data_IF_637365692206
#
_entry.id   IF_637365692206
#
_cell.length_a   1.000
_cell.length_b   1.000
_cell.length_c   1.000
_cell.angle_alpha   90.00
_cell.angle_beta   90.00
_cell.angle_gamma   90.00
#
_symmetry.space_group_name_H-M   'P 1'
#
loop_
_entity.id
_entity.type
_entity.pdbx_description
1 polymer ?
#
# COMPACT_ATOMS: atom_id res chain seq x y z
N UNK A 1 2.67 -20.29 -9.90
CA UNK A 1 2.52 -19.16 -10.57
C UNK A 1 2.27 -18.56 -10.99
N UNK A 2 1.12 -17.93 -10.80
CA UNK A 2 -0.25 -17.66 -12.46
C UNK A 2 0.31 -16.67 -12.84
N UNK A 3 -0.55 -16.54 -14.61
CA UNK A 3 -0.40 -15.76 -15.68
C UNK A 3 -0.78 -14.55 -15.15
N UNK A 4 -0.03 -13.23 -15.31
CA UNK A 4 -0.88 -12.04 -14.64
C UNK A 4 -2.12 -11.66 -16.06
N UNK A 5 -3.05 -11.28 -15.32
CA UNK A 5 -3.91 -10.68 -16.74
C UNK A 5 -3.31 -9.93 -17.55
N UNK A 6 -3.50 -10.14 -19.06
CA UNK A 6 -2.86 -9.40 -20.12
C UNK A 6 -1.58 -9.09 -20.61
N UNK A 7 -1.02 -10.54 -20.10
CA UNK A 7 -0.10 -11.21 -20.69
C UNK A 7 1.28 -10.09 -20.79
N UNK A 8 1.29 -8.99 -20.60
CA UNK A 8 2.31 -7.85 -20.31
C UNK A 8 2.47 -7.51 -18.84
N UNK A 9 3.34 -8.22 -18.10
CA UNK A 9 4.18 -7.66 -16.76
C UNK A 9 4.67 -6.17 -16.80
N UNK A 10 5.10 -5.88 -17.74
CA UNK A 10 5.51 -4.41 -17.57
C UNK A 10 4.59 -3.35 -17.81
N UNK A 11 3.78 -3.65 -18.66
CA UNK A 11 3.09 -2.46 -18.89
C UNK A 11 1.55 -2.67 -17.14
N UNK A 12 1.59 -3.69 -16.90
CA UNK A 12 1.06 -3.99 -16.14
C UNK A 12 1.53 -3.22 -14.50
N UNK A 13 2.98 -3.56 -14.74
CA UNK A 13 3.59 -3.08 -13.27
C UNK A 13 3.55 -1.45 -13.72
N UNK A 14 3.48 -0.78 -14.75
CA UNK A 14 3.44 0.34 -14.57
C UNK A 14 2.36 1.32 -14.53
N UNK A 15 1.42 0.31 -14.60
CA UNK A 15 -0.57 1.25 -15.02
C UNK A 15 -0.78 0.94 -13.24
N UNK A 16 -0.35 -0.17 -12.50
CA UNK A 16 -0.47 -0.65 -10.77
C UNK A 16 0.29 0.65 -10.82
N UNK A 17 1.89 1.19 -11.07
CA UNK A 17 2.23 1.98 -10.02
C UNK A 17 1.75 3.58 -10.45
N UNK A 18 1.01 3.83 -11.30
CA UNK A 18 0.37 4.94 -11.67
C UNK A 18 -0.97 5.21 -10.39
N UNK A 19 -1.49 4.24 -10.69
CA UNK A 19 -2.67 3.59 -9.42
C UNK A 19 -2.17 4.14 -8.26
N UNK A 20 -1.16 2.90 -7.84
CA UNK A 20 -1.08 3.45 -6.52
C UNK A 20 -0.36 4.95 -6.08
N UNK A 21 0.27 5.74 -7.30
CA UNK A 21 0.65 7.18 -7.07
C UNK A 21 -0.51 7.61 -6.58
N UNK A 22 -1.59 8.17 -7.41
CA UNK A 22 -2.97 8.91 -7.42
C UNK A 22 -3.62 8.35 -5.94
N UNK A 23 -3.36 7.30 -5.65
CA UNK A 23 -3.98 6.76 -4.33
C UNK A 23 -3.26 7.57 -2.72
N UNK A 24 -1.86 7.36 -3.36
CA UNK A 24 -1.26 8.27 -2.00
C UNK A 24 -0.88 9.49 -1.83
N UNK A 25 -1.63 10.21 -3.46
CA UNK A 25 -1.29 11.55 -3.26
C UNK A 25 -2.99 11.77 -3.28
N UNK A 26 -4.03 11.29 -3.24
CA UNK A 26 -5.44 11.67 -2.92
C UNK A 26 -5.87 12.06 -1.61
N UNK A 27 -5.72 13.61 -1.55
CA UNK A 27 -6.30 13.66 -0.45
C UNK A 27 -7.38 13.13 0.27
N UNK A 28 -8.71 12.73 -0.40
CA UNK A 28 -9.79 11.81 0.28
C UNK A 28 -9.25 10.40 0.87
N UNK A 29 -8.08 9.47 0.12
CA UNK A 29 -7.97 8.35 0.51
C UNK A 29 -6.38 8.66 1.65
N UNK A 30 -5.74 9.18 1.37
CA UNK A 30 -4.30 9.59 1.95
C UNK A 30 -5.12 10.57 3.22
N UNK A 31 -5.86 10.88 3.91
CA UNK A 31 -6.17 11.06 5.23
C UNK A 31 -5.23 10.91 6.34
N UNK A 32 -4.04 12.08 5.99
CA UNK A 32 -3.04 11.49 7.61
C UNK A 32 -3.73 12.05 8.66
N UNK A 33 -3.75 10.83 9.48
CA UNK A 33 -5.03 10.91 10.64
C UNK A 33 -5.01 12.07 12.07
N UNK A 34 -5.33 13.08 11.10
CA UNK A 34 -6.08 13.86 12.08
C UNK A 34 -7.92 13.52 11.83
N UNK A 35 -8.06 12.72 12.18
CA UNK A 35 -9.55 12.55 13.15
C UNK A 35 -9.67 14.48 13.33
N UNK A 36 -11.01 14.89 13.19
CA UNK A 36 -11.92 16.27 13.64
C UNK A 36 -11.55 15.71 15.14
N UNK A 37 -10.55 16.71 16.08
CA UNK A 37 -10.74 16.75 17.45
C UNK A 37 -8.65 15.60 17.89
N UNK A 38 -7.94 15.69 17.05
CA UNK A 38 -6.45 15.36 17.40
C UNK A 38 -5.77 16.65 18.08
N UNK A 39 -5.03 16.68 18.88
CA UNK A 39 -4.69 17.31 19.63
C UNK A 39 -3.82 18.23 18.45
N UNK A 40 -3.60 19.70 18.53
CA UNK A 40 -2.83 20.47 17.34
C UNK A 40 -1.29 20.04 18.06
N UNK A 41 -0.65 19.82 17.35
CA UNK A 41 0.91 19.53 17.14
C UNK A 41 1.66 20.61 18.21
N UNK A 42 2.27 20.14 19.26
CA UNK A 42 3.37 21.36 19.51
C UNK A 42 4.34 21.19 19.19
N UNK A 43 4.26 22.75 18.15
CA UNK A 43 5.41 23.47 17.13
C UNK A 43 6.87 23.39 17.77
N UNK A 44 7.16 22.33 19.09
CA UNK A 44 8.65 22.53 19.75
C UNK A 44 9.79 21.97 18.60
N UNK A 45 9.77 22.69 17.66
CA UNK A 45 10.69 22.08 16.69
C UNK A 45 12.26 21.96 17.43
N UNK A 46 12.45 20.75 17.91
CA UNK A 46 13.74 19.97 18.31
C UNK A 46 13.86 19.02 17.41
N UNK A 47 15.53 18.89 17.25
CA UNK A 47 15.91 17.67 16.40
C UNK A 47 15.90 16.14 16.55
N UNK A 48 14.47 16.34 17.01
CA UNK A 48 14.13 14.74 17.56
C UNK A 48 14.36 13.47 16.40
N UNK A 49 15.36 12.90 16.60
CA UNK A 49 16.37 12.13 15.50
C UNK A 49 15.19 10.79 16.09
N UNK A 50 14.25 10.56 15.36
CA UNK A 50 13.68 9.26 15.19
C UNK A 50 13.42 8.91 13.92
N UNK A 51 14.23 7.87 12.99
CA UNK A 51 13.68 7.26 11.83
C UNK A 51 12.56 6.55 11.70
N UNK A 52 11.28 6.85 12.25
CA UNK A 52 9.93 6.32 12.08
C UNK A 52 9.41 6.61 11.07
N UNK A 53 9.89 5.80 10.05
CA UNK A 53 8.96 5.42 8.54
C UNK A 53 7.98 5.74 9.41
N UNK A 54 7.54 6.93 8.35
CA UNK A 54 6.06 7.39 8.55
C UNK A 54 4.84 6.51 7.79
N UNK A 55 4.28 5.96 8.49
CA UNK A 55 3.12 4.43 7.89
C UNK A 55 2.34 5.26 6.74
N UNK A 56 2.91 4.61 5.45
CA UNK A 56 1.73 5.37 4.05
C UNK A 56 0.35 5.85 5.13
N UNK A 57 0.09 6.66 4.20
CA UNK A 57 -1.60 7.26 4.80
C UNK A 57 -2.33 6.29 3.83
N UNK A 58 -2.47 5.44 2.88
CA UNK A 58 -2.70 4.50 2.57
C UNK A 58 -2.06 3.32 2.59
N UNK A 59 -2.88 2.00 3.44
CA UNK A 59 -2.52 0.89 3.87
C UNK A 59 -2.54 -0.29 2.79
N UNK A 60 -3.86 -0.12 2.19
CA UNK A 60 -3.60 -1.44 1.55
C UNK A 60 -5.17 -0.95 0.08
N UNK A 61 -4.56 -1.49 -1.00
CA UNK A 61 -6.01 -1.33 -2.19
C UNK A 61 -6.16 -2.21 -2.26
N UNK A 62 -7.75 -2.86 -2.25
CA UNK A 62 -8.53 -3.90 -3.01
C UNK A 62 -9.41 -3.46 -3.91
N UNK A 63 -9.17 -3.96 -4.99
CA UNK A 63 -10.06 -3.74 -6.38
C UNK A 63 -10.62 -4.94 -6.40
N UNK A 64 -11.66 -4.80 -6.53
CA UNK A 64 -12.92 -6.19 -6.76
C UNK A 64 -13.53 -6.32 -8.08
N UNK A 65 -13.02 -6.95 -8.48
CA UNK A 65 -13.68 -7.36 -10.73
C UNK A 65 -14.91 -8.01 -10.45
N UNK A 66 -15.38 -8.93 -11.04
CA UNK A 66 -16.64 -9.71 -11.40
C UNK A 66 -15.69 -10.76 -11.57
N UNK A 67 -14.03 -11.50 -11.65
CA UNK A 67 -13.81 -12.69 -11.25
C UNK A 67 -12.54 -12.82 -10.24
N UNK A 68 -12.08 -11.35 -9.77
CA UNK A 68 -10.70 -11.06 -9.44
C UNK A 68 -10.60 -9.93 -8.72
N UNK A 69 -10.09 -10.15 -7.57
CA UNK A 69 -9.43 -9.17 -6.43
C UNK A 69 -7.49 -8.16 -7.21
N UNK A 70 -7.58 -7.40 -7.06
CA UNK A 70 -6.37 -6.98 -7.21
C UNK A 70 -6.08 -5.75 -5.89
N UNK A 71 -4.79 -6.56 -4.92
CA UNK A 71 -4.36 -6.39 -4.17
C UNK A 71 -3.19 -5.34 -4.24
N UNK A 72 -2.98 -4.15 -3.50
CA UNK A 72 -1.88 -3.38 -3.69
C UNK A 72 -1.78 -2.89 -1.37
N UNK A 73 -0.58 -3.87 -1.63
CA UNK A 73 0.08 -3.33 0.22
C UNK A 73 1.32 -2.26 -0.06
N UNK A 74 1.37 -1.31 0.49
CA UNK A 74 2.15 -0.22 0.52
C UNK A 74 3.65 -0.87 1.42
N UNK A 75 4.68 -1.28 1.57
CA UNK A 75 5.68 -1.16 2.56
C UNK A 75 5.81 0.14 2.89
N UNK A 76 6.42 -0.05 4.21
CA UNK A 76 6.85 1.30 5.00
C UNK A 76 7.90 1.32 4.64
N UNK A 77 9.17 2.19 4.39
CA UNK A 77 10.03 2.00 3.89
C UNK A 77 11.37 3.48 4.54
N UNK A 78 12.35 3.31 5.00
CA UNK A 78 13.00 4.48 5.52
C UNK A 78 13.17 5.66 4.27
N UNK A 79 13.40 5.11 3.09
CA UNK A 79 13.21 5.72 1.66
C UNK A 79 12.01 6.79 1.42
N UNK A 80 12.33 8.07 0.90
CA UNK A 80 11.04 8.80 0.37
C UNK A 80 10.67 8.41 -0.54
N UNK A 81 10.62 6.74 -0.86
CA UNK A 81 10.45 6.19 -2.39
C UNK A 81 8.94 5.02 -1.77
N UNK A 82 8.07 5.36 -2.28
CA UNK A 82 6.66 4.29 -2.13
C UNK A 82 6.86 3.37 -2.85
N UNK A 83 6.82 2.03 -2.33
CA UNK A 83 7.28 0.47 -2.85
C UNK A 83 5.85 -0.04 -2.30
N UNK A 84 5.45 -0.88 -3.11
CA UNK A 84 4.45 -1.69 -2.98
C UNK A 84 4.60 -3.13 -3.17
N UNK A 85 3.65 -3.93 -2.73
CA UNK A 85 3.06 -5.33 -3.21
C UNK A 85 2.14 -5.49 -3.69
N UNK A 86 2.34 -6.16 -5.38
CA UNK A 86 0.85 -5.90 -5.90
C UNK A 86 0.96 -7.41 -6.29
N UNK A 87 -0.42 -8.24 -6.18
CA UNK A 87 -1.05 -10.21 -6.32
C UNK A 87 -2.50 -9.21 -6.71
N UNK A 88 -2.81 -10.45 -7.88
CA UNK A 88 -4.02 -10.82 -8.27
C UNK A 88 -4.56 -12.09 -7.53
N UNK A 89 -5.92 -11.98 -7.54
CA UNK A 89 -6.42 -13.31 -7.05
C UNK A 89 -7.42 -13.73 -7.14
N UNK A 90 -7.78 -14.59 -8.21
CA UNK A 90 -9.09 -15.26 -8.55
C UNK A 90 -9.95 -14.99 -7.53
N UNK A 91 -11.60 -14.61 -7.58
CA UNK A 91 -12.29 -14.41 -6.86
C UNK A 91 -12.98 -15.82 -6.72
N UNK A 92 -13.30 -16.96 -7.11
CA UNK A 92 -14.22 -18.27 -6.78
C UNK A 92 -13.53 -19.07 -6.46
N UNK A 93 -11.70 -19.16 -6.62
CA UNK A 93 -10.86 -19.70 -5.68
C UNK A 93 -9.89 -19.27 -5.00
N UNK A 94 -10.14 -18.20 -4.42
CA UNK A 94 -8.87 -17.22 -3.91
C UNK A 94 -9.72 -17.10 -2.52
N UNK A 95 -8.36 -16.88 -1.73
CA UNK A 95 -9.33 -16.44 0.06
C UNK A 95 -8.32 -15.09 0.13
N UNK A 96 -9.37 -14.32 -0.06
CA UNK A 96 -8.85 -12.41 -0.32
C UNK A 96 -8.30 -12.45 1.59
N UNK A 97 -9.22 -12.87 2.53
CA UNK A 97 -8.37 -12.77 4.08
C UNK A 97 -7.32 -13.35 3.97
N UNK A 98 -7.05 -14.63 3.96
CA UNK A 98 -5.30 -15.02 3.90
C UNK A 98 -4.67 -14.21 3.16
N UNK A 99 -5.26 -14.13 2.19
CA UNK A 99 -3.93 -13.01 0.95
C UNK A 99 -3.73 -11.86 1.65
N UNK A 100 -4.70 -10.69 1.80
CA UNK A 100 -4.48 -9.77 2.80
C UNK A 100 -3.78 -9.83 4.31
N UNK A 101 -3.87 -11.17 5.08
CA UNK A 101 -2.99 -11.52 6.45
C UNK A 101 -1.27 -12.00 5.89
N UNK A 102 -1.22 -12.58 4.71
CA UNK A 102 0.26 -12.81 4.21
C UNK A 102 0.76 -11.65 3.04
N UNK A 103 0.24 -10.92 2.56
CA UNK A 103 0.90 -9.68 2.03
C UNK A 103 1.63 -8.55 3.42
N UNK A 104 0.94 -8.27 4.51
CA UNK A 104 0.49 -7.85 5.25
C UNK A 104 2.12 -8.32 6.04
N UNK A 105 2.02 -9.54 6.52
CA UNK A 105 3.68 -10.59 6.83
C UNK A 105 4.77 -10.13 5.75
N UNK A 106 4.09 -10.18 4.29
CA UNK A 106 5.21 -10.15 3.43
C UNK A 106 5.73 -8.53 3.55
N UNK A 107 4.72 -7.35 3.49
CA UNK A 107 5.37 -6.79 3.56
C UNK A 107 6.18 -5.85 4.70
N UNK A 108 5.96 -6.65 6.17
CA UNK A 108 6.88 -5.67 7.25
C UNK A 108 8.06 -6.49 7.20
N UNK A 109 8.21 -8.09 6.21
CA UNK A 109 9.34 -8.45 6.30
C UNK A 109 10.72 -8.06 5.36
N UNK A 110 9.83 -7.07 4.12
CA UNK A 110 10.93 -6.19 3.48
C UNK A 110 11.03 -4.84 3.88
N UNK A 111 11.01 -4.22 5.12
CA UNK A 111 11.24 -3.51 6.19
C UNK A 111 12.38 -3.33 6.57
N UNK A 112 12.87 -4.81 6.44
CA UNK A 112 14.60 -5.16 6.71
C UNK A 112 15.90 -4.95 6.48
N UNK A 113 15.94 -3.93 5.47
CA UNK A 113 17.09 -4.07 4.15
C UNK A 113 17.47 -2.70 4.76
#
# INVERSE_FOLDING_TARGET
>A
MGDAPGGDVEATAAETAELARLATESGALALTGKGPGGPPDDDSGGPSGGLSGKEPPVQDLIITNADSYHLLRFVTTTFDSTVFVHLWLDRDEGNLALARIRLAEMADRLVLG
#
